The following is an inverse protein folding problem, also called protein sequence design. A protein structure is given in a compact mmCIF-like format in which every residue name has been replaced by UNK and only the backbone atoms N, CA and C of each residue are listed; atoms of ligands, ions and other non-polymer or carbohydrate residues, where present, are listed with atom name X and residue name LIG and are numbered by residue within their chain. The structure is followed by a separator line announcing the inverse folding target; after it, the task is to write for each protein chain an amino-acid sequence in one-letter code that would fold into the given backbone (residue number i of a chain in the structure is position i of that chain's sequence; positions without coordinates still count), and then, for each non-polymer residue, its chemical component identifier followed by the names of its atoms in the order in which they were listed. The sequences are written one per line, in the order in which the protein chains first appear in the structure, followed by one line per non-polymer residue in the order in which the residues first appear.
data_IF_993252664741
#
_entry.id   IF_993252664741
#
_cell.length_a   1.000
_cell.length_b   1.000
_cell.length_c   1.000
_cell.angle_alpha   90.00
_cell.angle_beta   90.00
_cell.angle_gamma   90.00
#
_symmetry.space_group_name_H-M   'P 1'
#
loop_
_entity.id
_entity.type
_entity.pdbx_description
1 polymer ?
#
# COMPACT_ATOMS: atom_id res chain seq x y z
N UNK A 1 4.27 -8.92 12.84
CA UNK A 1 3.33 -9.75 12.94
C UNK A 1 3.39 -11.14 12.47
N UNK A 2 2.87 -12.19 13.85
CA UNK A 2 2.76 -13.14 13.48
C UNK A 2 1.63 -13.89 13.70
N UNK A 3 0.93 -14.64 12.61
CA UNK A 3 -0.54 -14.74 13.00
C UNK A 3 -0.37 -16.44 12.53
N UNK A 4 -0.99 -17.59 13.27
CA UNK A 4 -1.17 -18.50 13.12
C UNK A 4 -2.56 -19.07 14.35
N UNK A 5 -3.57 -19.98 13.85
CA UNK A 5 -4.88 -20.80 14.38
C UNK A 5 -3.92 -21.90 15.08
N UNK A 6 -4.04 -22.06 16.30
CA UNK A 6 -3.34 -23.15 16.79
C UNK A 6 -4.10 -23.85 17.41
N UNK A 7 -4.03 -25.17 16.86
CA UNK A 7 -4.79 -26.46 17.17
C UNK A 7 -6.15 -26.71 16.03
N UNK A 8 -5.82 -25.87 15.62
CA UNK A 8 -7.33 -25.45 13.90
C UNK A 8 -6.67 -26.59 13.15
N UNK A 9 -8.27 -27.33 12.48
CA UNK A 9 -7.83 -28.14 10.98
C UNK A 9 -7.62 -27.49 10.02
N UNK A 10 -6.64 -27.45 8.91
CA UNK A 10 -6.56 -26.40 7.60
C UNK A 10 -8.01 -26.07 7.34
N UNK A 11 -8.92 -27.03 6.96
CA UNK A 11 -10.78 -26.66 6.46
C UNK A 11 -11.36 -25.33 7.68
N UNK A 12 -10.43 -24.77 9.17
CA UNK A 12 -10.31 -23.94 9.67
C UNK A 12 -10.16 -22.38 9.22
N UNK A 13 -11.37 -21.54 9.05
CA UNK A 13 -10.79 -20.26 9.19
C UNK A 13 -11.22 -19.24 9.86
N UNK A 14 -10.19 -18.06 9.53
CA UNK A 14 -11.03 -16.69 10.58
C UNK A 14 -10.65 -15.65 9.94
N UNK A 15 -11.24 -14.59 9.68
CA UNK A 15 -10.81 -13.12 9.37
C UNK A 15 -10.52 -12.46 10.54
N UNK A 16 -8.96 -11.70 10.66
CA UNK A 16 -8.39 -11.22 11.40
C UNK A 16 -8.73 -9.88 11.19
N UNK A 17 -8.91 -8.51 12.26
CA UNK A 17 -8.66 -7.56 11.86
C UNK A 17 -7.54 -6.99 12.60
N UNK A 18 -6.41 -6.31 12.30
CA UNK A 18 -5.75 -5.71 13.29
C UNK A 18 -5.42 -4.26 12.82
N UNK A 19 -5.26 -3.71 13.83
CA UNK A 19 -5.08 -2.13 13.96
C UNK A 19 -3.47 -1.61 14.69
N UNK A 20 -3.06 -1.21 12.98
CA UNK A 20 -1.29 -0.78 12.91
C UNK A 20 -1.22 0.49 13.14
N UNK A 21 -2.10 1.51 12.89
CA UNK A 21 -1.96 3.07 13.24
C UNK A 21 -1.45 3.85 12.69
N UNK A 22 -0.57 3.09 11.73
CA UNK A 22 0.32 3.52 10.38
C UNK A 22 -0.59 3.82 8.90
N UNK A 23 -0.34 4.75 8.12
CA UNK A 23 -0.81 4.50 6.63
C UNK A 23 1.10 3.58 5.74
N UNK A 24 1.44 3.18 6.21
CA UNK A 24 2.36 2.48 5.85
C UNK A 24 1.99 0.83 4.81
N UNK A 25 2.58 0.80 4.24
CA UNK A 25 2.76 -0.59 3.60
C UNK A 25 2.21 -1.89 4.78
N UNK A 26 2.11 -3.01 4.12
CA UNK A 26 2.28 -4.28 5.30
C UNK A 26 2.00 -5.21 4.12
N UNK A 27 3.38 -6.09 4.42
CA UNK A 27 3.70 -7.07 2.93
C UNK A 27 3.53 -8.00 4.19
N UNK A 28 2.83 -9.32 3.17
CA UNK A 28 2.41 -10.54 3.91
C UNK A 28 3.43 -11.67 3.46
N UNK A 29 3.85 -12.81 4.25
CA UNK A 29 4.15 -13.62 4.18
C UNK A 29 4.06 -15.03 4.37
N UNK A 30 3.55 -16.04 3.46
CA UNK A 30 3.25 -17.27 3.93
C UNK A 30 4.43 -18.16 3.20
N UNK A 31 5.05 -18.80 4.56
CA UNK A 31 6.09 -20.25 4.32
C UNK A 31 6.93 -19.37 3.69
N UNK A 32 7.23 -18.14 4.14
CA UNK A 32 8.54 -17.25 3.96
C UNK A 32 8.14 -16.91 2.29
N UNK A 33 7.39 -17.13 1.63
CA UNK A 33 6.96 -16.59 0.28
C UNK A 33 6.49 -15.14 0.60
N UNK A 34 6.70 -14.09 -0.41
CA UNK A 34 6.02 -12.93 -0.19
C UNK A 34 4.53 -12.96 -0.83
N UNK A 35 3.09 -12.19 0.06
CA UNK A 35 2.29 -12.69 -0.50
C UNK A 35 1.86 -11.00 -1.06
N UNK A 36 1.41 -10.62 -2.48
CA UNK A 36 0.97 -9.38 -2.56
C UNK A 36 -0.94 -9.69 -2.23
N UNK A 37 -0.93 -8.27 -2.10
CA UNK A 37 -2.78 -7.88 -1.52
C UNK A 37 -3.48 -8.54 -2.17
N UNK A 38 -4.58 -8.55 -1.53
CA UNK A 38 -5.88 -9.11 -2.53
C UNK A 38 -6.18 -7.97 -3.81
N UNK A 39 -5.73 -8.18 -5.07
CA UNK A 39 -6.18 -7.31 -6.14
C UNK A 39 -7.42 -6.64 -6.20
N UNK A 40 -7.61 -5.69 -5.97
CA UNK A 40 -8.42 -4.26 -6.34
C UNK A 40 -9.19 -4.31 -4.69
N UNK A 41 -8.60 -5.32 -3.95
CA UNK A 41 -9.96 -4.71 -2.12
C UNK A 41 -9.21 -3.94 -1.53
N UNK A 42 -7.81 -3.13 -2.01
CA UNK A 42 -7.16 -2.15 -0.98
C UNK A 42 -7.44 -0.65 -1.33
N UNK A 43 -8.50 -0.65 0.00
CA UNK A 43 -9.36 1.01 -0.49
C UNK A 43 -8.44 2.11 -1.05
N UNK A 44 -8.77 3.23 -1.66
CA UNK A 44 -8.64 3.95 -1.90
C UNK A 44 -9.01 5.36 -1.96
N UNK A 45 -8.85 6.69 -2.25
CA UNK A 45 -9.87 7.74 -2.48
C UNK A 45 -10.92 7.94 -3.08
N UNK A 46 -10.23 7.11 -4.61
CA UNK A 46 -11.83 7.38 -5.46
C UNK A 46 -12.22 5.87 -4.97
N UNK A 47 -11.66 4.54 -4.45
CA UNK A 47 -12.61 3.62 -4.37
C UNK A 47 -12.81 3.45 -2.92
N UNK A 48 -13.47 4.29 -2.22
CA UNK A 48 -13.95 3.63 -0.78
C UNK A 48 -14.51 2.71 -0.50
N UNK A 49 -13.98 1.78 -0.67
CA UNK A 49 -15.17 0.46 -0.43
C UNK A 49 -14.32 -0.75 -0.04
N UNK A 50 -14.61 -1.00 1.16
CA UNK A 50 -14.04 -2.26 2.16
C UNK A 50 -14.63 -3.79 1.60
N UNK A 51 -13.38 -4.21 0.80
CA UNK A 51 -13.65 -5.59 1.15
C UNK A 51 -14.03 -6.36 1.85
N UNK A 52 -15.25 -7.28 1.96
CA UNK A 52 -15.31 -8.27 3.19
C UNK A 52 -14.47 -9.64 2.42
N UNK A 53 -13.95 -10.10 3.40
CA UNK A 53 -13.32 -11.02 3.48
C UNK A 53 -13.91 -12.55 3.95
N UNK A 54 -13.96 -13.06 3.48
CA UNK A 54 -14.49 -14.56 4.23
C UNK A 54 -13.39 -15.81 4.60
N UNK A 55 -13.29 -16.45 5.61
CA UNK A 55 -13.16 -17.49 6.17
C UNK A 55 -12.56 -18.78 5.24
N UNK A 56 -13.64 -18.56 3.92
CA UNK A 56 -13.34 -20.36 3.34
C UNK A 56 -12.32 -19.07 1.77
N UNK A 57 -12.06 -17.79 2.47
CA UNK A 57 -10.78 -17.86 1.07
C UNK A 57 -9.54 -18.47 1.56
N UNK A 58 -8.54 -18.04 0.19
CA UNK A 58 -7.26 -19.01 0.40
C UNK A 58 -6.35 -18.22 2.30
N UNK A 59 -5.85 -19.21 2.51
CA UNK A 59 -4.99 -18.85 3.53
C UNK A 59 -3.73 -17.73 3.20
N UNK A 60 -3.98 -16.93 3.56
CA UNK A 60 -3.06 -15.23 3.54
C UNK A 60 -3.51 -14.62 2.64
N UNK A 61 -4.82 -14.74 2.38
CA UNK A 61 -5.77 -13.80 1.53
C UNK A 61 -5.39 -12.03 2.79
N UNK A 62 -5.02 -11.14 1.89
CA UNK A 62 -5.12 -9.99 2.88
C UNK A 62 -5.41 -8.83 2.05
N UNK A 63 -5.85 -7.78 2.82
CA UNK A 63 -5.69 -6.32 2.25
C UNK A 63 -5.53 -5.26 3.51
N UNK A 64 -4.73 -4.12 3.02
CA UNK A 64 -4.52 -2.99 4.46
C UNK A 64 -5.55 -1.68 4.16
N UNK A 65 -6.22 -1.44 4.83
CA UNK A 65 -7.00 -0.32 4.50
C UNK A 65 -5.93 0.79 5.46
N UNK A 66 -5.71 1.50 4.43
CA UNK A 66 -4.84 2.67 4.68
C UNK A 66 -5.90 4.08 4.75
N UNK A 67 -6.98 4.34 4.40
CA UNK A 67 -7.77 5.15 3.88
C UNK A 67 -8.32 5.40 5.42
N UNK A 68 -9.03 4.36 6.02
CA UNK A 68 -9.59 4.59 7.06
C UNK A 68 -10.71 4.52 6.65
N UNK A 69 -11.80 3.94 5.81
CA UNK A 69 -12.77 3.75 5.25
C UNK A 69 -13.92 3.36 6.00
N UNK A 70 -13.64 2.81 7.23
CA UNK A 70 -15.01 2.06 7.88
C UNK A 70 -14.67 3.16 9.56
N UNK A 71 -13.78 3.84 9.80
CA UNK A 71 -13.39 4.34 11.31
C UNK A 71 -13.00 5.92 10.98
N UNK A 72 -12.74 6.32 9.35
CA UNK A 72 -11.67 7.67 9.65
C UNK A 72 -10.47 7.37 9.70
N UNK A 73 -9.76 6.28 10.88
CA UNK A 73 -8.58 5.72 11.41
C UNK A 73 -7.44 5.08 10.09
N UNK A 74 -6.69 5.78 9.93
CA UNK A 74 -6.12 4.78 9.05
C UNK A 74 -5.08 3.35 9.57
N UNK A 75 -4.96 2.47 8.90
CA UNK A 75 -4.33 1.37 9.60
C UNK A 75 -4.42 0.01 9.57
N UNK A 76 -6.11 -0.41 8.85
CA UNK A 76 -6.52 -1.44 9.68
C UNK A 76 -6.04 -2.51 8.62
N UNK A 77 -5.53 -4.00 9.29
CA UNK A 77 -5.40 -5.16 8.14
C UNK A 77 -6.35 -5.81 8.22
N UNK A 78 -6.79 -6.41 7.53
CA UNK A 78 -7.66 -7.28 6.85
C UNK A 78 -7.13 -8.59 6.48
N UNK A 79 -7.35 -9.44 7.10
CA UNK A 79 -6.60 -11.26 7.01
C UNK A 79 -7.02 -12.16 6.97
N UNK A 80 -7.03 -13.14 6.07
CA UNK A 80 -7.40 -14.68 6.00
C UNK A 80 -6.62 -15.51 6.99
N UNK A 81 -6.82 -16.24 7.88
CA UNK A 81 -5.93 -17.20 8.98
C UNK A 81 -6.61 -18.66 9.12
N UNK A 82 -5.74 -19.53 8.19
CA UNK A 82 -6.57 -20.54 8.32
C UNK A 82 -5.24 -21.77 9.11
N UNK A 83 -5.55 -22.67 9.80
CA UNK A 83 -5.21 -23.58 10.18
C UNK A 83 -4.11 -24.58 9.63
N UNK A 84 -3.12 -24.71 10.56
CA UNK A 84 -2.02 -25.31 10.10
C UNK A 84 -0.91 -24.75 9.35
N UNK A 85 -0.87 -23.31 9.17
CA UNK A 85 -0.37 -22.30 8.81
C UNK A 85 -0.03 -21.39 9.18
N UNK A 86 1.29 -20.36 9.35
CA UNK A 86 1.41 -19.16 9.81
C UNK A 86 1.50 -18.12 8.52
N UNK A 87 1.44 -16.75 9.16
CA UNK A 87 1.37 -15.95 8.18
C UNK A 87 2.13 -15.06 8.60
N UNK A 88 2.90 -14.18 8.26
CA UNK A 88 4.07 -12.98 9.04
C UNK A 88 3.60 -12.22 8.39
N UNK A 89 3.23 -10.56 8.77
CA UNK A 89 3.24 -9.33 7.98
C UNK A 89 3.88 -8.54 9.17
N UNK A 90 4.80 -7.86 7.66
CA UNK A 90 6.24 -6.81 8.14
C UNK A 90 5.68 -5.75 7.48
N UNK A 91 5.30 -4.42 8.60
CA UNK A 91 5.22 -2.90 8.04
C UNK A 91 6.40 -2.47 7.00
N UNK A 92 6.23 -1.70 5.75
CA UNK A 92 7.69 -1.25 5.05
C UNK A 92 7.42 -0.11 5.77
N UNK A 93 9.29 0.51 5.88
CA UNK A 93 9.86 1.84 6.47
C UNK A 93 8.78 2.73 5.13
N UNK A 94 8.76 3.71 5.82
CA UNK A 94 8.46 4.87 5.29
C UNK A 94 9.64 5.65 5.37
N UNK A 95 10.29 6.24 3.59
CA UNK A 95 11.01 6.99 3.44
C UNK A 95 10.48 8.80 3.16
N UNK A 96 10.42 9.52 3.93
CA UNK A 96 10.16 10.80 4.09
C UNK A 96 11.09 11.44 3.17
N UNK A 97 10.49 11.87 1.85
CA UNK A 97 11.38 12.94 0.93
C UNK A 97 11.22 14.48 1.27
N UNK A 98 12.29 14.53 2.24
CA UNK A 98 12.26 15.58 2.70
C UNK A 98 12.96 16.90 1.32
N UNK A 99 13.36 16.51 0.83
CA UNK A 99 13.88 17.47 -0.58
C UNK A 99 12.96 18.14 -1.03
N UNK A 100 13.35 19.44 -1.48
CA UNK A 100 12.00 20.36 -2.10
C UNK A 100 12.93 19.68 -3.49
N UNK A 101 11.80 19.31 -4.15
CA UNK A 101 11.92 18.64 -5.59
C UNK A 101 11.49 19.97 -6.54
N UNK A 102 12.64 20.58 -7.18
CA UNK A 102 12.20 21.77 -7.77
C UNK A 102 12.10 21.02 -9.24
N UNK A 103 11.24 20.91 -9.64
CA UNK A 103 11.25 20.37 -10.79
C UNK A 103 11.01 21.38 -11.87
N UNK A 104 12.16 21.95 -12.30
CA UNK A 104 11.69 23.34 -13.28
C UNK A 104 11.94 22.21 -14.84
N UNK A 105 11.38 23.71 -15.48
CA UNK A 105 11.00 22.80 -16.81
C UNK A 105 12.36 23.91 -17.73
N UNK A 106 13.31 24.54 -16.93
CA UNK A 106 13.91 26.31 -17.52
C UNK A 106 14.67 25.36 -18.73
N UNK A 107 15.14 24.39 -18.61
CA UNK A 107 15.95 23.51 -19.48
C UNK A 107 14.68 23.19 -20.98
N UNK A 108 14.96 24.49 -21.70
CA UNK A 108 14.39 24.19 -23.42
C UNK A 108 14.11 22.86 -24.19
N UNK A 109 14.71 21.73 -23.09
CA UNK A 109 14.62 20.64 -23.58
C UNK A 109 13.00 19.95 -24.23
N UNK A 110 12.11 20.66 -23.65
CA UNK A 110 10.81 19.84 -24.05
C UNK A 110 10.34 20.31 -25.22
N UNK A 111 10.52 21.99 -25.54
CA UNK A 111 10.16 22.18 -27.01
C UNK A 111 10.67 21.55 -28.34
N UNK A 112 11.56 20.37 -27.92
CA UNK A 112 11.84 19.28 -28.80
C UNK A 112 11.29 18.54 -28.87
N UNK A 113 10.24 17.86 -29.52
CA UNK A 113 9.49 16.87 -29.76
C UNK A 113 10.29 15.44 -30.17
N UNK A 114 11.71 15.45 -29.66
CA UNK A 114 12.43 14.44 -29.23
C UNK A 114 11.60 13.32 -28.27
N UNK A 115 11.44 12.39 -28.44
CA UNK A 115 10.75 11.49 -27.29
C UNK A 115 11.44 11.11 -26.35
N UNK A 116 12.57 11.69 -25.47
CA UNK A 116 13.28 11.74 -24.73
C UNK A 116 12.72 11.81 -23.35
N UNK A 117 12.52 10.31 -22.83
CA UNK A 117 11.27 9.71 -22.06
C UNK A 117 11.74 10.08 -20.59
N UNK A 118 12.38 11.12 -20.25
CA UNK A 118 13.11 11.49 -18.79
C UNK A 118 12.08 12.10 -18.18
N UNK A 119 11.21 13.37 -18.62
CA UNK A 119 10.09 13.68 -18.10
C UNK A 119 8.96 13.69 -18.34
N UNK A 120 8.30 12.04 -17.83
CA UNK A 120 6.85 11.52 -18.21
C UNK A 120 6.37 12.83 -17.50
N UNK A 121 5.00 13.21 -17.87
CA UNK A 121 4.34 14.05 -16.74
C UNK A 121 3.54 13.13 -16.36
N UNK A 122 3.03 13.10 -14.98
CA UNK A 122 1.85 12.13 -14.23
C UNK A 122 2.65 11.58 -13.79
N UNK A 123 1.46 10.65 -12.90
CA UNK A 123 1.97 9.09 -11.62
C UNK A 123 3.32 8.45 -12.29
N UNK A 124 3.43 8.12 -13.50
CA UNK A 124 4.36 7.41 -13.86
C UNK A 124 5.52 8.19 -13.86
N UNK A 125 5.34 9.55 -14.35
CA UNK A 125 6.65 10.27 -14.16
C UNK A 125 7.77 10.59 -13.04
N UNK A 126 6.49 10.54 -12.27
CA UNK A 126 6.76 10.91 -10.83
C UNK A 126 7.61 9.58 -9.57
N UNK A 127 6.85 8.53 -9.60
CA UNK A 127 7.41 7.34 -9.24
C UNK A 127 8.65 7.11 -10.41
N UNK A 128 8.87 7.06 -11.63
CA UNK A 128 9.92 6.93 -12.30
C UNK A 128 11.03 7.72 -11.50
N UNK A 129 10.68 9.10 -11.44
CA UNK A 129 12.26 9.87 -10.89
C UNK A 129 12.19 9.86 -9.52
N UNK A 130 11.50 9.26 -8.84
CA UNK A 130 11.58 9.24 -6.96
C UNK A 130 12.57 7.58 -7.39
N UNK A 131 12.03 6.66 -8.42
CA UNK A 131 12.78 5.43 -8.12
C UNK A 131 14.29 5.74 -8.64
N UNK A 132 14.32 6.72 -9.70
CA UNK A 132 15.65 7.11 -10.06
C UNK A 132 16.68 7.92 -9.05
N UNK A 133 16.29 8.28 -8.41
CA UNK A 133 16.60 9.05 -7.52
C UNK A 133 17.17 8.23 -6.17
N UNK A 134 16.24 7.49 -6.03
CA UNK A 134 16.75 6.34 -4.36
C UNK A 134 17.37 5.04 -5.01
N UNK A 135 17.68 5.05 -6.88
CA UNK A 135 18.54 4.15 -7.42
C UNK A 135 17.37 2.67 -7.17
N UNK A 136 16.27 2.60 -7.09
CA UNK A 136 15.68 1.23 -7.27
C UNK A 136 14.95 1.18 -8.30
N UNK A 137 14.68 0.03 -8.66
CA UNK A 137 13.59 0.04 -9.95
C UNK A 137 12.11 0.19 -9.69
N UNK A 138 12.06 0.87 -10.77
CA UNK A 138 10.28 1.78 -10.92
C UNK A 138 9.06 0.53 -9.92
N UNK A 139 9.20 -0.28 -10.47
CA UNK A 139 8.57 -1.58 -9.76
C UNK A 139 8.49 -1.52 -8.17
N UNK A 140 9.21 -0.77 -7.81
CA UNK A 140 9.48 -0.68 -6.34
C UNK A 140 8.91 0.26 -5.59
N UNK A 141 8.58 1.40 -6.28
CA UNK A 141 7.92 2.72 -6.02
C UNK A 141 6.23 2.78 -6.37
N UNK A 142 5.52 2.77 -5.11
CA UNK A 142 4.31 2.68 -5.47
C UNK A 142 3.57 4.25 -4.74
N UNK A 143 2.98 4.91 -5.53
CA UNK A 143 1.88 6.00 -4.82
C UNK A 143 1.07 5.20 -3.78
N UNK A 144 0.52 5.46 -2.77
CA UNK A 144 -0.23 4.95 -1.80
C UNK A 144 -1.26 5.88 -1.43
N UNK A 145 -2.54 5.50 -1.86
CA UNK A 145 -3.78 6.39 -1.38
C UNK A 145 -4.29 7.15 -2.90
N UNK A 146 -4.40 6.36 -4.15
CA UNK A 146 -4.30 7.06 -5.51
C UNK A 146 -5.64 7.85 -5.33
N UNK A 147 -6.10 8.40 -5.53
CA UNK A 147 -7.06 9.71 -5.51
C UNK A 147 -7.10 11.01 -5.48
N UNK A 148 -8.15 11.47 -5.86
CA UNK A 148 -7.94 13.26 -4.96
C UNK A 148 -8.80 13.32 -3.97
N UNK A 149 -7.65 13.11 -2.56
CA UNK A 149 -8.03 13.70 -1.39
C UNK A 149 -9.09 15.35 -1.18
N UNK A 150 -9.60 14.98 -0.55
CA UNK A 150 -10.28 16.69 -0.02
C UNK A 150 -9.86 17.01 1.09
N UNK A 151 -9.78 18.14 1.06
CA UNK A 151 -9.49 19.30 2.46
C UNK A 151 -9.82 18.36 3.20
N UNK A 152 -9.40 18.31 4.35
CA UNK A 152 -9.89 17.44 6.02
C UNK A 152 -9.96 16.37 5.62
N UNK A 153 -9.33 15.41 4.15
CA UNK A 153 -9.39 14.30 4.51
C UNK A 153 -8.12 13.24 4.99
N UNK A 154 -7.37 13.78 4.99
CA UNK A 154 -5.86 13.37 6.04
C UNK A 154 -6.64 13.27 7.76
N UNK A 155 -6.14 11.73 8.31
CA UNK A 155 -5.62 11.70 9.84
C UNK A 155 -4.89 12.90 10.59
N UNK A 156 -5.14 13.81 11.27
CA UNK A 156 -4.05 14.46 11.53
C UNK A 156 -3.68 15.74 11.07
N UNK A 157 -4.06 16.02 10.20
CA UNK A 157 -4.13 17.31 8.90
C UNK A 157 -3.38 18.54 9.99
N UNK A 158 -3.71 18.70 11.12
CA UNK A 158 -3.83 20.14 12.24
C UNK A 158 -2.75 19.73 13.46
N UNK A 159 -1.78 18.40 12.56
CA UNK A 159 -0.76 18.14 14.27
C UNK A 159 0.41 18.05 13.58
N UNK A 160 0.84 17.79 12.24
CA UNK A 160 1.89 18.04 11.55
C UNK A 160 2.52 18.70 10.71
#
# INVERSE_FOLDING_TARGET
LRLRMLNADPSEGMVVCVYYGVPNSVVGYVDGSRREPLSGATPTWDNLRLTRLTPDMPHGTYYYDRVGVETGRPGYLYAVVRGGKTIDFKISHKIVLTTKVNVSTDWKGWENDSGDNFFKKGLDGLTRNIALLVGVPPSRVSILGEGTAQKGAFWNEGTT
#
